data_IF_523618599518
#
_entry.id   IF_523618599518
#
_cell.length_a   1.000
_cell.length_b   1.000
_cell.length_c   1.000
_cell.angle_alpha   90.00
_cell.angle_beta   90.00
_cell.angle_gamma   90.00
#
_symmetry.space_group_name_H-M   'P 1'
#
loop_
_entity.id
_entity.type
_entity.pdbx_description
1 polymer ?
#
# COMPACT_ATOMS: atom_id res chain seq x y z
N UNK A 1 -7.53 31.24 -8.79
CA UNK A 1 -6.66 31.36 -8.48
C UNK A 1 -7.01 31.15 -6.89
N UNK A 2 -6.49 29.49 -7.03
CA UNK A 2 -6.80 28.57 -5.76
C UNK A 2 -5.43 28.90 -4.66
N UNK A 3 -6.14 30.17 -3.79
CA UNK A 3 -4.62 30.40 -2.57
C UNK A 3 -5.22 29.87 -1.75
N UNK A 4 -4.10 28.87 -0.86
CA UNK A 4 -4.46 28.26 -0.18
C UNK A 4 -5.33 28.81 1.00
N UNK A 5 -6.44 28.53 2.17
CA UNK A 5 -6.46 29.23 3.38
C UNK A 5 -5.57 28.12 4.62
N UNK A 6 -4.78 28.78 3.97
CA UNK A 6 -3.51 28.21 5.26
C UNK A 6 -4.21 28.45 6.53
N UNK A 7 -4.53 27.33 7.63
CA UNK A 7 -4.45 27.29 8.53
C UNK A 7 -3.57 27.32 9.70
N UNK A 8 -3.28 27.70 10.38
CA UNK A 8 -1.50 27.61 11.00
C UNK A 8 -2.00 26.63 12.33
N UNK A 9 -3.35 26.18 12.57
CA UNK A 9 -3.63 25.36 13.39
C UNK A 9 -3.79 23.97 12.69
N UNK A 10 -3.78 22.94 12.11
CA UNK A 10 -3.85 21.85 11.83
C UNK A 10 -2.42 21.68 12.07
N UNK A 11 -2.29 20.60 13.44
CA UNK A 11 -1.72 20.07 13.35
C UNK A 11 -0.70 18.97 12.55
N UNK A 12 -1.35 18.56 11.82
CA UNK A 12 -1.25 17.75 10.35
C UNK A 12 0.16 18.50 10.20
N UNK A 13 0.43 19.67 9.73
CA UNK A 13 1.20 20.46 8.78
C UNK A 13 2.66 20.15 10.01
N UNK A 14 2.83 20.02 10.72
CA UNK A 14 4.03 19.61 11.38
C UNK A 14 4.06 18.48 11.99
N UNK A 15 3.15 17.12 12.56
CA UNK A 15 3.14 15.88 12.23
C UNK A 15 3.70 15.04 11.48
N UNK A 16 3.39 15.10 10.19
CA UNK A 16 3.61 14.67 9.11
C UNK A 16 4.82 15.21 7.76
N UNK A 17 5.46 13.78 7.14
CA UNK A 17 5.84 14.99 5.88
C UNK A 17 5.41 14.50 4.65
N UNK A 18 3.97 14.12 4.40
CA UNK A 18 3.62 13.93 3.37
C UNK A 18 3.37 15.03 2.89
N UNK A 19 3.24 16.16 2.94
CA UNK A 19 2.73 17.46 2.47
C UNK A 19 3.86 18.15 2.04
N UNK A 20 5.00 18.11 2.84
CA UNK A 20 6.39 18.40 2.30
C UNK A 20 6.70 17.88 1.01
N UNK A 21 6.76 16.58 1.26
CA UNK A 21 7.00 15.29 0.08
C UNK A 21 6.73 15.83 -1.01
N UNK A 22 5.03 16.03 -0.78
CA UNK A 22 3.83 15.99 -2.23
C UNK A 22 4.11 17.10 -2.92
N UNK A 23 4.55 18.46 -2.19
CA UNK A 23 5.23 19.58 -2.53
C UNK A 23 6.63 19.27 -2.93
N UNK A 24 7.51 19.16 -2.64
CA UNK A 24 8.91 18.97 -3.31
C UNK A 24 9.18 18.46 -4.48
N UNK A 25 8.27 16.63 -4.39
CA UNK A 25 8.20 15.36 -5.16
C UNK A 25 8.06 16.09 -6.62
N UNK A 26 6.56 16.91 -6.52
CA UNK A 26 6.34 17.59 -8.03
C UNK A 26 7.12 18.44 -8.53
N UNK A 27 8.28 19.45 -7.71
CA UNK A 27 8.41 20.19 -8.31
C UNK A 27 9.60 19.97 -8.74
N UNK A 28 10.19 18.41 -8.35
CA UNK A 28 11.30 17.83 -8.73
C UNK A 28 11.35 17.24 -9.93
N UNK A 29 10.02 16.30 -10.07
CA UNK A 29 10.10 15.58 -11.18
C UNK A 29 9.43 16.45 -12.68
N UNK A 30 8.62 17.91 -12.05
CA UNK A 30 8.07 18.75 -13.16
C UNK A 30 9.57 20.01 -13.69
N UNK A 31 10.75 19.59 -12.85
CA UNK A 31 11.79 20.95 -12.95
C UNK A 31 11.22 22.71 -12.85
N UNK A 32 10.50 22.62 -12.04
CA UNK A 32 9.92 24.04 -11.28
C UNK A 32 10.96 24.13 -10.13
N UNK A 33 11.18 25.69 -9.98
CA UNK A 33 11.29 26.01 -8.68
C UNK A 33 10.85 25.70 -7.19
N UNK A 34 12.29 25.46 -6.19
CA UNK A 34 11.73 25.29 -5.18
C UNK A 34 11.30 25.75 -4.60
N UNK A 35 10.24 26.05 -3.48
CA UNK A 35 9.41 26.47 -3.19
C UNK A 35 10.38 27.76 -2.12
N UNK A 36 10.04 29.34 -1.49
CA UNK A 36 10.80 30.06 -1.24
C UNK A 36 9.86 31.29 -0.03
N UNK A 37 10.17 30.89 1.34
CA UNK A 37 9.16 31.76 2.21
C UNK A 37 9.48 33.59 1.66
N UNK A 38 8.81 34.09 2.65
CA UNK A 38 8.56 35.23 2.27
C UNK A 38 9.94 36.11 2.36
N UNK A 39 10.60 35.61 3.48
CA UNK A 39 11.77 35.89 3.43
C UNK A 39 13.25 36.13 2.07
N UNK A 40 12.49 35.41 1.52
CA UNK A 40 13.76 34.65 -0.34
C UNK A 40 14.45 33.53 0.06
N UNK A 41 13.73 32.87 1.76
CA UNK A 41 14.59 31.83 2.13
C UNK A 41 14.13 30.04 1.23
N UNK A 42 14.93 29.79 0.34
CA UNK A 42 14.33 29.02 -0.80
C UNK A 42 14.61 27.41 -0.30
N UNK A 43 13.75 26.25 -0.43
CA UNK A 43 14.32 25.25 0.15
C UNK A 43 15.23 24.95 -1.06
N UNK A 44 16.36 23.78 -0.60
CA UNK A 44 17.79 23.56 -1.44
C UNK A 44 17.60 22.21 -1.74
N UNK A 45 18.34 22.09 -2.78
CA UNK A 45 18.53 20.33 -3.01
C UNK A 45 18.49 19.32 -1.89
N UNK A 46 19.89 19.57 -0.70
CA UNK A 46 19.74 19.08 0.12
C UNK A 46 18.55 18.48 1.19
N UNK A 47 17.47 19.56 1.01
CA UNK A 47 16.47 19.98 1.79
C UNK A 47 14.91 18.73 1.20
N UNK A 48 15.42 18.71 -0.16
CA UNK A 48 14.47 17.73 -1.19
C UNK A 48 15.26 16.36 -0.74
N UNK A 49 16.50 16.64 -0.58
CA UNK A 49 17.08 14.76 -0.88
C UNK A 49 17.08 14.06 0.72
N UNK A 50 16.71 15.18 1.88
CA UNK A 50 16.52 15.02 3.23
C UNK A 50 14.85 14.68 3.03
N UNK A 51 14.08 15.44 3.17
CA UNK A 51 12.33 15.26 2.88
C UNK A 51 12.09 13.60 1.77
N UNK A 52 12.63 13.91 0.74
CA UNK A 52 11.89 12.12 0.49
C UNK A 52 12.60 10.92 0.44
N UNK A 53 13.73 10.90 1.36
CA UNK A 53 14.29 10.16 2.20
C UNK A 53 13.36 9.73 3.40
N UNK A 54 13.13 10.77 4.16
CA UNK A 54 12.32 10.89 5.54
C UNK A 54 11.00 10.46 5.25
N UNK A 55 9.74 10.66 4.21
CA UNK A 55 9.29 10.36 3.98
C UNK A 55 9.27 8.76 3.87
N UNK A 56 9.89 8.22 3.22
CA UNK A 56 9.84 6.48 3.36
C UNK A 56 10.22 5.81 4.75
N UNK A 57 10.71 6.96 5.78
CA UNK A 57 10.97 5.98 7.17
C UNK A 57 9.14 6.33 7.93
N UNK A 58 8.79 7.24 7.67
CA UNK A 58 7.19 8.10 7.86
C UNK A 58 6.19 6.84 7.72
N UNK A 59 6.16 6.16 6.17
CA UNK A 59 5.05 5.57 5.63
C UNK A 59 5.95 4.01 5.99
N UNK A 60 6.67 3.58 6.35
CA UNK A 60 7.27 2.21 6.81
C UNK A 60 6.67 2.13 8.02
N UNK A 61 7.07 2.89 8.84
CA UNK A 61 6.70 3.66 10.37
C UNK A 61 5.07 3.35 10.87
N UNK A 62 4.44 4.41 10.42
CA UNK A 62 3.20 4.35 10.54
C UNK A 62 2.63 3.31 10.01
N UNK A 63 2.49 2.41 9.09
CA UNK A 63 1.86 1.57 8.69
C UNK A 63 2.04 0.11 8.69
N UNK A 64 3.44 0.18 8.88
CA UNK A 64 3.68 -1.43 9.04
C UNK A 64 4.62 -1.32 10.03
N UNK A 65 5.66 -0.41 10.75
CA UNK A 65 6.61 -1.22 12.28
C UNK A 65 6.02 -0.56 12.92
N UNK A 66 5.00 0.23 13.00
CA UNK A 66 4.87 0.51 15.06
C UNK A 66 3.76 -0.46 15.47
N UNK A 67 3.78 -0.51 16.76
CA UNK A 67 2.42 -1.56 17.57
C UNK A 67 1.62 -1.27 17.23
N UNK A 68 1.16 -0.52 16.84
CA UNK A 68 -0.55 -0.25 16.04
C UNK A 68 -0.85 -0.67 14.90
N UNK A 69 0.77 -0.57 13.49
CA UNK A 69 0.12 -0.65 12.30
C UNK A 69 -0.38 -1.74 12.18
N UNK A 70 -0.52 -2.90 13.00
CA UNK A 70 -1.20 -4.16 12.42
C UNK A 70 -2.86 -3.94 12.52
N UNK A 71 -2.89 -3.37 13.61
CA UNK A 71 -4.59 -2.61 13.84
C UNK A 71 -5.37 -1.91 12.77
N UNK A 72 -4.05 -1.11 12.21
CA UNK A 72 -4.05 0.16 11.66
C UNK A 72 -4.74 -0.52 9.98
N UNK A 73 -3.92 -0.98 9.95
CA UNK A 73 -4.14 -2.29 8.66
C UNK A 73 -5.42 -3.09 7.84
N UNK A 74 -6.03 -3.65 9.02
CA UNK A 74 -7.45 -4.14 9.77
C UNK A 74 -7.99 -3.23 8.80
N UNK A 75 -8.14 -2.15 9.15
CA UNK A 75 -9.19 -0.81 8.97
C UNK A 75 -8.88 -0.56 7.83
N UNK A 76 -7.49 -0.14 7.50
CA UNK A 76 -7.06 0.44 6.13
C UNK A 76 -7.02 -0.37 4.71
N UNK A 77 -6.41 -1.72 4.98
CA UNK A 77 -6.31 -2.13 4.11
C UNK A 77 -7.69 -3.58 3.79
N UNK A 78 -7.86 -4.36 5.18
CA UNK A 78 -8.78 -5.11 4.69
C UNK A 78 -9.68 -5.35 4.27
N UNK A 79 -10.74 -4.04 3.95
CA UNK A 79 -11.98 -3.93 3.46
C UNK A 79 -11.88 -4.21 1.92
N UNK A 80 -10.00 -3.37 1.29
CA UNK A 80 -9.82 -4.17 0.04
C UNK A 80 -9.66 -5.33 -0.42
N UNK A 81 -9.25 -6.15 0.49
CA UNK A 81 -8.85 -7.67 0.96
C UNK A 81 -10.19 -8.53 0.72
N UNK A 82 -10.90 -7.61 1.66
CA UNK A 82 -12.22 -8.75 1.34
C UNK A 82 -12.94 -9.00 0.00
N UNK A 83 -12.80 -7.60 -0.46
CA UNK A 83 -13.14 -7.34 -1.98
C UNK A 83 -12.61 -8.38 -3.02
N UNK A 84 -11.14 -7.78 -2.77
CA UNK A 84 -10.55 -8.89 -3.39
C UNK A 84 -10.27 -10.33 -3.07
N UNK A 85 -10.48 -11.03 -1.94
CA UNK A 85 -10.52 -12.41 -1.38
C UNK A 85 -12.24 -12.60 -2.09
N UNK A 86 -12.97 -12.00 -1.79
CA UNK A 86 -14.21 -12.47 -3.02
C UNK A 86 -14.27 -12.35 -4.25
N UNK A 87 -13.51 -11.47 -4.92
CA UNK A 87 -13.65 -11.95 -6.65
C UNK A 87 -12.80 -12.97 -6.94
N UNK A 88 -11.27 -13.03 -6.09
CA UNK A 88 -10.80 -14.78 -6.50
C UNK A 88 -11.61 -15.31 -6.08
N UNK A 89 -12.53 -15.80 -5.32
CA UNK A 89 -13.39 -16.84 -4.68
C UNK A 89 -14.59 -17.06 -5.63
N UNK A 90 -14.75 -15.70 -6.36
CA UNK A 90 -15.78 -16.00 -7.46
C UNK A 90 -15.19 -16.29 -8.59
N UNK A 91 -14.12 -15.55 -8.91
CA UNK A 91 -13.07 -16.75 -10.66
C UNK A 91 -12.80 -17.89 -10.12
N UNK A 92 -12.75 -18.38 -9.04
CA UNK A 92 -12.55 -19.77 -9.06
C UNK A 92 -14.19 -20.83 -8.98
N UNK A 93 -15.08 -20.03 -8.75
CA UNK A 93 -16.20 -20.83 -8.79
C UNK A 93 -17.14 -21.00 -9.93
N UNK A 94 -16.65 -19.07 -10.27
CA UNK A 94 -17.45 -19.27 -11.75
C UNK A 94 -16.68 -19.64 -13.25
N UNK A 95 -15.13 -20.33 -12.89
CA UNK A 95 -14.02 -20.85 -14.05
C UNK A 95 -14.91 -21.09 -15.44
N UNK A 96 -15.82 -22.32 -15.13
CA UNK A 96 -16.93 -22.78 -16.60
C UNK A 96 -17.61 -21.40 -17.08
N UNK A 97 -18.51 -20.43 -16.61
CA UNK A 97 -18.84 -19.62 -16.81
C UNK A 97 -18.71 -18.74 -17.94
N UNK A 98 -19.57 -18.12 -19.20
CA UNK A 98 -19.01 -17.48 -20.12
C UNK A 98 -19.01 -15.97 -19.78
N UNK A 99 -19.72 -15.67 -19.11
CA UNK A 99 -19.51 -13.60 -18.26
C UNK A 99 -18.74 -13.83 -17.02
N UNK A 100 -17.56 -14.61 -16.99
CA UNK A 100 -17.41 -14.42 -15.53
C UNK A 100 -15.88 -13.04 -15.67
N UNK A 101 -15.61 -12.79 -14.81
CA UNK A 101 -14.79 -11.55 -14.81
C UNK A 101 -13.59 -11.65 -15.00
N UNK A 102 -12.78 -10.92 -15.70
CA UNK A 102 -11.40 -11.57 -16.16
C UNK A 102 -10.22 -10.66 -15.44
N UNK A 103 -10.58 -9.58 -15.37
CA UNK A 103 -9.68 -8.47 -14.99
C UNK A 103 -10.18 -7.37 -13.95
N UNK A 104 -10.31 -7.30 -12.74
CA UNK A 104 -10.83 -6.19 -11.97
C UNK A 104 -9.86 -4.84 -12.39
N UNK A 105 -10.22 -3.71 -12.23
CA UNK A 105 -9.16 -2.48 -12.15
C UNK A 105 -9.34 -1.47 -10.92
N UNK A 106 -8.81 -1.11 -10.23
CA UNK A 106 -8.83 -0.33 -8.80
C UNK A 106 -7.61 0.74 -9.25
N UNK A 107 -8.02 2.04 -9.62
CA UNK A 107 -7.48 2.82 -9.20
C UNK A 107 -8.21 4.35 -7.96
N UNK A 108 -6.58 4.14 -7.26
CA UNK A 108 -6.39 4.37 -6.03
C UNK A 108 -5.21 5.95 -6.00
N UNK A 109 -5.07 5.38 -4.69
CA UNK A 109 -3.83 6.76 -4.11
C UNK A 109 -2.94 5.96 -3.68
N UNK A 110 -2.15 6.83 -3.01
CA UNK A 110 -0.67 6.70 -2.75
C UNK A 110 -0.73 5.88 -1.38
N UNK A 111 -1.58 7.13 -0.52
CA UNK A 111 -2.02 6.06 0.72
C UNK A 111 -2.98 4.50 0.24
N UNK A 112 -4.04 3.90 -0.58
CA UNK A 112 -4.29 2.87 -1.06
C UNK A 112 -2.95 1.70 -1.52
N UNK A 113 -1.76 2.50 -1.83
CA UNK A 113 -0.91 1.59 -2.40
C UNK A 113 0.15 1.23 -0.97
N UNK A 114 0.24 2.20 -0.26
CA UNK A 114 1.22 1.38 0.76
C UNK A 114 0.74 1.30 1.95
N UNK A 115 -1.09 0.99 1.96
CA UNK A 115 -1.30 0.48 2.89
C UNK A 115 -1.84 -1.19 2.02
N UNK A 116 -2.38 -1.40 0.98
CA UNK A 116 -1.83 -2.85 0.26
C UNK A 116 -0.42 -3.41 0.57
N UNK A 117 0.37 -2.35 0.51
CA UNK A 117 1.56 -2.81 0.60
C UNK A 117 2.15 -3.35 1.89
N UNK A 118 1.83 -2.35 3.38
CA UNK A 118 1.83 -2.60 4.69
C UNK A 118 0.71 -4.01 4.91
N UNK A 119 -0.35 -4.26 4.20
CA UNK A 119 -1.24 -5.02 4.53
C UNK A 119 -0.88 -6.65 4.69
N UNK A 120 -0.07 -6.34 3.34
CA UNK A 120 0.87 -7.74 2.79
C UNK A 120 2.36 -7.93 3.79
N UNK A 121 2.23 -7.03 4.48
CA UNK A 121 4.06 -7.21 5.09
C UNK A 121 4.64 -7.35 4.32
N UNK A 122 4.92 -6.11 3.28
CA UNK A 122 5.82 -6.05 2.14
C UNK A 122 7.43 -6.00 2.68
N UNK A 123 8.63 -6.28 2.28
CA UNK A 123 9.45 -5.53 2.42
C UNK A 123 10.20 -4.27 2.49
N UNK A 124 11.35 -3.96 2.97
CA UNK A 124 11.67 -2.03 3.23
C UNK A 124 11.81 -2.05 1.69
N UNK A 125 11.43 -2.43 0.39
CA UNK A 125 11.98 -2.26 -1.25
C UNK A 125 10.49 -2.45 -1.09
N UNK A 126 9.71 -2.83 -0.94
CA UNK A 126 8.12 -2.74 -1.25
C UNK A 126 7.10 -1.74 -0.54
N UNK A 127 7.88 -1.38 0.65
CA UNK A 127 7.03 -0.46 1.41
C UNK A 127 7.38 0.92 1.36
N UNK A 128 8.39 1.52 0.15
CA UNK A 128 8.71 2.53 -0.15
C UNK A 128 7.39 3.50 -0.57
N UNK A 129 7.81 4.76 -0.04
CA UNK A 129 6.44 5.75 -1.02
C UNK A 129 5.68 5.78 -2.48
N UNK A 130 4.99 5.33 -2.49
CA UNK A 130 4.49 5.14 -4.03
C UNK A 130 4.71 6.02 -4.73
N UNK A 131 5.25 5.53 -5.73
CA UNK A 131 5.78 6.51 -7.16
C UNK A 131 4.57 7.29 -7.63
N UNK A 132 4.41 8.30 -8.71
CA UNK A 132 3.52 7.97 -9.96
C UNK A 132 3.42 7.05 -10.82
N UNK A 133 2.14 6.42 -11.14
CA UNK A 133 1.86 5.31 -11.87
C UNK A 133 2.40 4.28 -11.07
N UNK A 134 2.34 3.78 -9.81
CA UNK A 134 2.67 3.06 -9.22
C UNK A 134 1.60 2.17 -9.37
N UNK A 135 2.16 0.49 -9.70
CA UNK A 135 0.72 -0.13 -9.73
C UNK A 135 1.69 -1.71 -9.14
N UNK A 136 0.08 -2.19 -8.87
CA UNK A 136 0.36 -3.96 -8.60
C UNK A 136 -0.43 -4.63 -9.31
N UNK A 137 0.17 -5.93 -9.80
CA UNK A 137 -0.82 -6.86 -10.64
C UNK A 137 -0.77 -7.90 -9.26
N UNK A 138 -2.30 -8.57 -9.06
CA UNK A 138 -2.57 -9.50 -8.35
C UNK A 138 -3.07 -10.54 -9.25
N UNK A 139 -2.38 -11.60 -9.64
CA UNK A 139 -3.42 -12.71 -10.89
C UNK A 139 -3.41 -14.42 -9.43
N UNK A 140 -4.60 -15.18 -10.08
CA UNK A 140 -4.71 -16.10 -9.56
C UNK A 140 -4.79 -17.07 -11.01
N UNK A 141 -3.49 -17.84 -10.18
CA UNK A 141 -3.06 -19.25 -11.07
C UNK A 141 -3.90 -20.56 -10.64
N UNK A 142 -4.22 -21.30 -12.01
CA UNK A 142 -4.24 -22.27 -11.29
C UNK A 142 -3.74 -23.77 -12.41
N UNK A 143 -2.87 -24.50 -11.21
CA UNK A 143 -1.87 -25.85 -11.67
C UNK A 143 -2.65 -26.40 -12.90
N UNK A 144 -2.52 -26.75 -13.52
CA UNK A 144 -3.79 -27.91 -14.93
C UNK A 144 -3.52 -29.59 -13.96
N UNK A 145 -2.14 -29.81 -13.83
CA UNK A 145 -2.11 -31.40 -13.45
C UNK A 145 -2.58 -31.57 -11.68
N UNK A 146 -2.24 -30.65 -11.10
CA UNK A 146 -3.07 -30.82 -9.94
C UNK A 146 -4.40 -30.08 -9.37
N UNK A 147 -4.79 -29.36 -10.03
CA UNK A 147 -6.19 -28.79 -10.02
C UNK A 147 -6.01 -27.46 -8.69
N UNK A 148 -4.55 -27.26 -8.30
CA UNK A 148 -3.99 -26.16 -7.31
C UNK A 148 -4.46 -24.50 -7.36
N UNK A 149 -4.88 -24.07 -6.76
CA UNK A 149 -4.51 -22.51 -6.80
C UNK A 149 -3.93 -21.57 -6.36
N UNK A 150 -2.94 -20.66 -6.97
CA UNK A 150 -2.37 -19.76 -6.09
C UNK A 150 -2.05 -18.39 -6.71
N UNK A 151 -1.81 -17.43 -5.85
CA UNK A 151 -1.55 -16.28 -5.88
C UNK A 151 -0.04 -15.66 -6.07
N UNK A 152 -0.13 -15.15 -7.60
CA UNK A 152 0.86 -13.83 -7.77
C UNK A 152 1.00 -12.43 -7.39
N UNK A 153 1.76 -12.13 -6.68
CA UNK A 153 1.74 -10.34 -7.10
C UNK A 153 2.88 -9.66 -7.30
N UNK A 154 2.73 -9.11 -8.60
CA UNK A 154 4.03 -8.38 -9.08
C UNK A 154 3.86 -6.59 -8.77
N UNK A 155 4.67 -5.85 -8.00
CA UNK A 155 4.31 -4.33 -7.62
C UNK A 155 5.73 -3.68 -8.35
N UNK A 156 5.49 -3.02 -9.60
CA UNK A 156 6.35 -2.41 -10.06
C UNK A 156 7.29 -3.00 -10.91
N UNK A 157 6.75 -4.25 -11.74
CA UNK A 157 7.14 -5.39 -12.58
C UNK A 157 8.03 -6.21 -11.64
N UNK A 158 8.35 -6.36 -10.37
CA UNK A 158 8.48 -6.89 -9.51
C UNK A 158 7.93 -8.09 -8.83
N UNK A 159 8.10 -9.05 -8.65
CA UNK A 159 7.36 -10.29 -7.33
C UNK A 159 7.43 -9.62 -6.19
N UNK A 160 6.35 -9.27 -5.81
CA UNK A 160 6.18 -8.61 -4.07
C UNK A 160 7.23 -9.91 -3.46
N UNK A 161 7.90 -8.68 -2.88
CA UNK A 161 8.65 -10.22 -1.19
C UNK A 161 7.84 -8.97 -0.10
N UNK A 162 7.41 -10.29 0.94
CA UNK A 162 7.16 -9.76 2.38
C UNK A 162 7.76 -10.47 3.49
N UNK A 163 7.71 -10.09 4.41
CA UNK A 163 8.01 -9.96 5.77
C UNK A 163 7.81 -11.44 6.10
N UNK A 164 7.81 -11.87 7.52
CA UNK A 164 6.97 -13.10 7.94
C UNK A 164 5.87 -12.25 8.35
N UNK A 165 4.61 -13.00 8.83
CA UNK A 165 3.27 -12.81 9.29
C UNK A 165 2.93 -12.07 10.42
N UNK A 166 4.28 -11.63 12.07
CA UNK A 166 4.20 -10.87 12.82
C UNK A 166 5.63 -10.32 12.55
N UNK A 167 5.77 -9.66 13.81
CA UNK A 167 7.07 -8.95 13.96
C UNK A 167 7.97 -9.51 14.36
N UNK A 168 9.18 -9.51 14.02
CA UNK A 168 10.05 -10.46 14.65
C UNK A 168 10.17 -11.97 13.88
N UNK A 169 9.08 -12.71 13.15
CA UNK A 169 9.39 -13.66 12.29
C UNK A 169 10.60 -13.53 11.10
N UNK A 170 11.20 -14.87 11.24
CA UNK A 170 12.63 -14.54 10.43
C UNK A 170 12.09 -15.10 9.08
N UNK A 171 11.03 -15.73 8.47
CA UNK A 171 10.96 -16.01 7.05
C UNK A 171 9.93 -15.21 6.25
N UNK A 172 9.62 -15.11 5.24
CA UNK A 172 8.34 -14.88 4.79
C UNK A 172 7.31 -15.47 4.74
N UNK A 173 5.90 -14.90 5.14
CA UNK A 173 4.67 -15.50 5.16
C UNK A 173 4.03 -15.86 3.95
N UNK A 174 4.67 -15.82 2.93
CA UNK A 174 4.63 -16.15 1.50
C UNK A 174 5.80 -16.25 0.48
N UNK A 175 6.29 -16.69 -0.40
CA UNK A 175 6.14 -16.48 -1.73
C UNK A 175 5.29 -15.77 -2.92
N UNK A 176 5.26 -14.65 -3.30
CA UNK A 176 4.45 -14.60 -4.72
C UNK A 176 5.04 -14.77 -5.45
N UNK A 177 5.97 -15.76 -6.08
CA UNK A 177 6.27 -16.17 -7.77
C UNK A 177 5.12 -17.34 -7.31
N UNK A 178 4.61 -17.56 -6.26
CA UNK A 178 3.03 -18.84 -6.92
C UNK A 178 2.54 -19.17 -5.07
N UNK A 179 2.44 -17.68 -4.30
CA UNK A 179 1.83 -18.31 -3.20
C UNK A 179 0.52 -19.33 -3.27
N UNK A 180 0.67 -20.44 -2.56
CA UNK A 180 -0.30 -21.33 -2.02
C UNK A 180 -1.92 -20.28 -1.59
N UNK A 181 -3.03 -20.59 -2.47
CA UNK A 181 -4.23 -19.57 -2.28
C UNK A 181 -4.78 -19.95 -0.65
N UNK A 182 -4.66 -21.00 -0.30
CA UNK A 182 -4.79 -21.42 1.30
C UNK A 182 -3.99 -20.55 2.27
N UNK A 183 -3.09 -20.77 2.41
CA UNK A 183 -1.94 -19.63 2.76
C UNK A 183 -2.20 -18.12 2.70
N UNK A 184 -2.63 -18.02 1.23
CA UNK A 184 -2.86 -16.63 1.12
C UNK A 184 -4.06 -15.55 1.99
N UNK A 185 -5.58 -17.02 1.57
CA UNK A 185 -6.71 -16.73 2.32
C UNK A 185 -6.78 -16.92 3.70
N UNK A 186 -6.15 -17.49 4.36
CA UNK A 186 -5.77 -17.90 5.61
C UNK A 186 -4.87 -16.46 6.58
N UNK A 187 -4.24 -16.08 5.22
CA UNK A 187 -3.55 -14.56 5.80
C UNK A 187 -4.55 -13.27 5.52
N UNK A 188 -5.39 -13.77 4.92
CA UNK A 188 -6.16 -12.55 4.65
C UNK A 188 -7.34 -12.34 5.45
N UNK A 189 -8.07 -13.58 6.20
CA UNK A 189 -8.95 -14.13 6.96
C UNK A 189 -8.31 -13.42 8.30
N UNK A 190 -7.01 -13.12 8.36
CA UNK A 190 -6.50 -12.91 10.20
C UNK A 190 -6.52 -10.83 9.97
N UNK A 191 -6.36 -10.20 8.55
CA UNK A 191 -6.28 -8.65 8.55
C UNK A 191 -7.46 -8.13 8.29
N UNK A 192 -8.29 -8.84 7.45
CA UNK A 192 -9.82 -8.51 7.47
C UNK A 192 -10.59 -8.54 8.79
N UNK A 193 -10.82 -7.59 8.86
CA UNK A 193 -11.71 -7.02 10.23
C UNK A 193 -13.52 -8.06 9.79
N UNK A 194 -13.90 -8.56 11.33
CA UNK A 194 -15.20 -8.98 11.05
C UNK A 194 -16.26 -8.29 11.19
N UNK A 195 -16.50 -7.20 11.18
CA UNK A 195 -17.59 -6.25 11.58
C UNK A 195 -16.21 -5.20 11.36
N UNK A 196 -16.41 -4.14 10.46
CA UNK A 196 -15.64 -2.87 10.33
C UNK A 196 -16.46 -1.76 11.34
N UNK A 197 -17.70 -1.61 10.95
CA UNK A 197 -18.61 -0.70 11.82
C UNK A 197 -18.44 -0.56 13.29
N UNK A 198 -18.54 -1.77 13.91
CA UNK A 198 -18.58 -2.74 15.41
C UNK A 198 -16.89 -2.06 15.85
N UNK A 199 -16.01 -2.45 15.14
CA UNK A 199 -14.52 -2.48 15.36
C UNK A 199 -14.17 -0.98 15.53
N UNK A 200 -14.91 0.25 14.40
CA UNK A 200 -14.60 1.58 14.34
C UNK A 200 -15.36 2.28 15.20
N UNK A 201 -16.41 1.55 15.99
CA UNK A 201 -17.27 2.56 17.21
C UNK A 201 -16.67 2.63 17.99
N UNK A 202 -16.22 3.85 18.58
CA UNK A 202 -15.87 4.82 19.53
C UNK A 202 -16.59 5.05 20.54
#
# INVERSE_FOLDING_TARGET
TMFDIYSPNVTYFTTSRVLQSDLLQTRVCQNLPLPCNKLGQCATASDVTLELNNIQFEVKYTRRDSQYSSQYQRYAAGPLFAQVLQELNSAIASQKKCNRVRMSIYSGHDDTMSNIMAGLHADDFGMLWPSYDDNTLLELWKNKSTGKYSVRIINNGQILKVLGAKQGDSNPWCDFNGCDFNTFTNYMNNIIPADLASECAV
#
